data_IF_920550438277
#
_entry.id   IF_920550438277
#
_cell.length_a   1.000
_cell.length_b   1.000
_cell.length_c   1.000
_cell.angle_alpha   90.00
_cell.angle_beta   90.00
_cell.angle_gamma   90.00
#
_symmetry.space_group_name_H-M   'P 1'
#
loop_
_entity.id
_entity.type
_entity.pdbx_description
1 polymer ?
#
# COMPACT_ATOMS: atom_id res chain seq x y z
N UNK A 1 17.26 -10.98 10.03
CA UNK A 1 15.94 -10.55 9.57
C UNK A 1 15.24 -10.37 8.24
N UNK A 2 14.50 -11.00 7.83
CA UNK A 2 13.58 -10.88 6.68
C UNK A 2 12.85 -9.72 6.47
N UNK A 3 12.45 -9.21 5.71
CA UNK A 3 10.86 -8.37 5.61
C UNK A 3 10.87 -8.31 4.44
N UNK A 4 8.91 -8.69 4.62
CA UNK A 4 8.47 -9.05 3.62
C UNK A 4 7.38 -7.96 3.57
N UNK A 5 7.43 -7.43 2.36
CA UNK A 5 5.97 -6.72 1.94
C UNK A 5 5.04 -7.30 1.24
N UNK A 6 3.91 -7.13 1.84
CA UNK A 6 2.61 -7.12 1.42
C UNK A 6 1.52 -6.95 0.93
N UNK A 7 1.20 -6.96 0.23
CA UNK A 7 0.08 -5.59 -0.52
C UNK A 7 -1.07 -6.04 -0.72
N UNK A 8 -1.91 -5.37 0.14
CA UNK A 8 -3.68 -5.66 -0.19
C UNK A 8 -4.55 -4.73 -0.78
N UNK A 9 -5.11 -5.41 -2.35
CA UNK A 9 -5.69 -4.52 -3.35
C UNK A 9 -6.96 -4.87 -3.94
N UNK A 10 -7.40 -4.13 -4.16
CA UNK A 10 -8.74 -4.86 -4.87
C UNK A 10 -8.83 -6.18 -6.21
N UNK A 11 -9.22 -6.83 -6.17
CA UNK A 11 -9.65 -7.41 -7.45
C UNK A 11 -9.76 -6.89 -8.64
N UNK A 12 -9.24 -7.44 -9.91
CA UNK A 12 -9.89 -6.60 -11.16
C UNK A 12 -11.67 -6.36 -11.49
N UNK A 13 -12.46 -7.54 -10.55
CA UNK A 13 -13.95 -7.40 -10.52
C UNK A 13 -14.26 -6.31 -10.07
N UNK A 14 -13.50 -5.87 -8.74
CA UNK A 14 -13.99 -4.93 -7.54
C UNK A 14 -14.10 -3.31 -8.12
N UNK A 15 -14.69 -2.19 -8.18
CA UNK A 15 -14.22 -1.23 -8.34
C UNK A 15 -13.49 -0.72 -7.21
N UNK A 16 -11.90 -0.12 -7.34
CA UNK A 16 -11.38 0.67 -6.33
C UNK A 16 -12.27 1.98 -5.96
N UNK A 17 -13.36 1.99 -4.95
CA UNK A 17 -13.25 3.25 -4.76
C UNK A 17 -12.96 4.36 -4.29
N UNK A 18 -11.58 3.98 -3.70
CA UNK A 18 -10.78 4.93 -3.04
C UNK A 18 -10.27 5.26 -4.04
N UNK A 19 -9.66 4.65 -5.15
CA UNK A 19 -8.39 5.15 -6.28
C UNK A 19 -9.77 6.17 -6.80
N UNK A 20 -10.95 6.29 -7.15
CA UNK A 20 -12.05 6.52 -7.65
C UNK A 20 -12.03 8.12 -6.95
N UNK A 21 -12.21 8.04 -5.80
CA UNK A 21 -12.52 9.38 -4.91
C UNK A 21 -11.23 10.14 -5.15
N UNK A 22 -10.20 9.51 -4.86
CA UNK A 22 -8.83 10.29 -5.31
C UNK A 22 -8.45 10.64 -6.40
N UNK A 23 -9.12 10.27 -7.83
CA UNK A 23 -8.58 10.63 -8.82
C UNK A 23 -10.07 12.18 -8.64
N UNK A 24 -11.08 12.21 -8.31
CA UNK A 24 -11.60 13.14 -8.44
C UNK A 24 -11.25 14.29 -7.09
N UNK A 25 -10.86 13.79 -6.26
CA UNK A 25 -9.46 15.19 -5.34
C UNK A 25 -8.89 15.54 -6.07
N UNK A 26 -8.02 14.93 -7.25
CA UNK A 26 -6.73 15.40 -7.92
C UNK A 26 -7.56 16.20 -8.57
N UNK A 27 -8.36 15.99 -9.69
CA UNK A 27 -9.25 16.74 -10.49
C UNK A 27 -9.97 17.96 -10.08
N UNK A 28 -10.21 17.89 -8.40
CA UNK A 28 -10.60 19.08 -7.77
C UNK A 28 -9.91 19.85 -7.34
N UNK A 29 -8.60 19.53 -7.32
CA UNK A 29 -6.99 20.34 -7.22
C UNK A 29 -6.85 21.02 -8.19
N UNK A 30 -7.28 21.25 -9.47
CA UNK A 30 -7.01 21.28 -10.62
C UNK A 30 -5.58 20.67 -11.31
N UNK A 31 -5.60 19.29 -10.86
CA UNK A 31 -4.51 18.56 -11.72
C UNK A 31 -5.26 17.67 -12.50
N UNK A 32 -4.35 17.57 -13.88
CA UNK A 32 -5.31 16.63 -15.08
C UNK A 32 -3.96 15.78 -15.72
N UNK A 33 -4.39 14.99 -16.75
CA UNK A 33 -3.82 14.16 -17.22
C UNK A 33 -3.32 12.92 -16.52
N UNK A 34 -4.33 12.69 -15.62
CA UNK A 34 -4.40 11.76 -14.63
C UNK A 34 -5.42 10.89 -15.09
N UNK A 35 -5.65 9.60 -15.33
CA UNK A 35 -5.91 8.68 -16.03
C UNK A 35 -6.80 7.93 -14.69
N UNK A 36 -6.37 7.76 -14.00
CA UNK A 36 -6.92 6.45 -13.06
C UNK A 36 -5.83 6.02 -11.96
N UNK A 37 -6.15 5.87 -10.71
CA UNK A 37 -5.42 5.73 -9.76
C UNK A 37 -5.88 4.63 -9.08
N UNK A 38 -5.10 3.69 -8.80
CA UNK A 38 -4.97 1.96 -8.00
C UNK A 38 -4.72 2.08 -6.82
N UNK A 39 -5.19 1.48 -5.66
CA UNK A 39 -4.66 1.59 -4.02
C UNK A 39 -4.15 0.22 -3.77
N UNK A 40 -3.77 0.60 -2.72
CA UNK A 40 -3.47 -1.14 -2.09
C UNK A 40 -2.70 -0.27 -0.41
N UNK A 41 -3.28 -1.45 0.51
CA UNK A 41 -2.68 -1.66 2.27
C UNK A 41 -1.35 -2.56 1.64
N UNK A 42 -0.64 -1.28 2.28
CA UNK A 42 0.88 -2.38 2.38
C UNK A 42 0.93 -3.11 3.96
N UNK A 43 1.76 -4.24 4.02
CA UNK A 43 1.79 -4.48 5.50
C UNK A 43 3.83 -5.04 4.92
N UNK A 44 4.70 -4.15 5.70
CA UNK A 44 5.51 -4.72 6.28
C UNK A 44 6.25 -5.36 7.52
N UNK A 45 5.76 -6.64 7.62
CA UNK A 45 6.31 -7.72 8.04
C UNK A 45 7.63 -8.52 8.56
N UNK A 46 8.00 -7.37 9.91
CA UNK A 46 9.54 -8.23 9.88
C UNK A 46 9.37 -9.57 10.84
N UNK A 47 10.51 -10.16 10.42
CA UNK A 47 10.59 -11.80 11.49
C UNK A 47 11.49 -12.76 10.86
N UNK A 48 10.92 -13.81 11.39
CA UNK A 48 11.51 -15.61 10.77
C UNK A 48 10.67 -15.64 9.98
N UNK A 49 10.05 -15.76 8.80
CA UNK A 49 8.88 -15.93 8.49
C UNK A 49 9.50 -16.41 6.91
N UNK A 50 8.87 -18.00 6.40
CA UNK A 50 8.74 -18.34 4.97
C UNK A 50 7.76 -17.93 4.44
N UNK A 51 7.84 -18.08 2.39
CA UNK A 51 7.07 -17.52 1.81
C UNK A 51 5.76 -18.32 1.92
N UNK A 52 5.46 -19.25 2.58
CA UNK A 52 4.21 -20.25 2.65
C UNK A 52 3.63 -19.54 4.05
N UNK A 53 4.41 -18.68 5.18
CA UNK A 53 3.87 -18.70 6.33
C UNK A 53 3.33 -16.98 5.99
N UNK A 54 3.70 -16.52 4.40
CA UNK A 54 3.37 -15.06 4.40
C UNK A 54 2.00 -14.91 3.58
N UNK A 55 1.93 -16.59 2.17
CA UNK A 55 0.86 -16.78 1.92
C UNK A 55 -0.15 -16.70 2.65
N UNK A 56 -0.11 -17.55 4.05
CA UNK A 56 -1.27 -17.97 4.83
C UNK A 56 -1.61 -16.70 5.75
N UNK A 57 -0.56 -16.00 6.06
CA UNK A 57 -1.10 -14.67 6.60
C UNK A 57 -2.03 -13.72 5.80
N UNK A 58 -1.50 -13.15 4.47
CA UNK A 58 -1.97 -12.76 3.34
C UNK A 58 -3.62 -13.44 3.10
N UNK A 59 -3.86 -15.07 3.17
CA UNK A 59 -4.54 -15.51 2.92
C UNK A 59 -6.19 -15.28 3.84
N UNK A 60 -5.35 -15.74 5.12
CA UNK A 60 -5.85 -15.72 6.38
C UNK A 60 -6.60 -14.87 7.09
N UNK A 61 -5.80 -13.66 7.13
CA UNK A 61 -6.27 -12.44 7.98
C UNK A 61 -6.06 -11.44 7.04
N UNK A 62 -4.76 -10.65 6.27
CA UNK A 62 -4.98 -9.45 5.51
C UNK A 62 -6.05 -9.02 4.58
N UNK A 63 -6.31 -10.37 3.70
CA UNK A 63 -7.23 -10.30 2.20
C UNK A 63 -8.29 -10.45 3.06
N UNK A 64 -9.72 -9.35 2.25
CA UNK A 64 -10.87 -9.80 1.91
C UNK A 64 -11.17 -11.21 0.89
N UNK A 65 -11.29 -12.57 1.29
CA UNK A 65 -11.04 -13.44 -0.03
C UNK A 65 -12.34 -13.10 -0.62
N UNK A 66 -13.68 -11.94 -0.64
CA UNK A 66 -14.15 -11.82 -1.54
C UNK A 66 -14.07 -10.51 -2.99
N UNK A 67 -13.49 -9.77 -1.72
CA UNK A 67 -13.20 -8.63 -2.65
C UNK A 67 -11.48 -7.60 -2.93
N UNK A 68 -10.84 -8.74 -2.51
CA UNK A 68 -9.43 -8.47 -2.38
C UNK A 68 -8.75 -9.32 -2.61
N UNK A 69 -7.57 -9.43 -3.12
CA UNK A 69 -6.17 -9.88 -3.33
C UNK A 69 -4.49 -9.28 -2.72
N UNK A 70 -4.13 -10.52 -2.76
CA UNK A 70 -2.66 -9.51 -1.82
C UNK A 70 -1.72 -10.59 -3.02
N UNK A 71 -0.51 -9.64 -2.88
CA UNK A 71 0.26 -9.94 -3.74
C UNK A 71 1.80 -9.72 -2.53
N UNK A 72 2.88 -10.37 -2.43
CA UNK A 72 4.15 -10.13 -1.25
C UNK A 72 5.12 -10.40 -2.68
N UNK A 73 6.12 -9.89 -2.39
CA UNK A 73 7.69 -9.40 -3.26
C UNK A 73 7.38 -8.21 -4.57
N UNK A 74 8.02 -8.37 -5.49
CA UNK A 74 7.92 -7.42 -6.64
C UNK A 74 6.81 -8.11 -7.70
N UNK A 75 5.82 -8.66 -7.21
CA UNK A 75 4.54 -8.85 -8.46
C UNK A 75 3.81 -7.90 -8.74
N UNK A 76 3.78 -7.04 -8.12
CA UNK A 76 2.35 -6.09 -8.25
C UNK A 76 3.10 -4.61 -8.85
N UNK A 77 4.19 -4.34 -8.67
CA UNK A 77 4.79 -2.89 -9.51
C UNK A 77 4.63 -3.21 -11.11
N UNK A 78 3.56 -2.59 -11.52
CA UNK A 78 3.72 -2.69 -13.41
C UNK A 78 4.63 -1.29 -13.72
N UNK A 79 5.43 -1.79 -15.02
CA UNK A 79 6.58 -1.38 -15.15
C UNK A 79 6.04 0.63 -15.94
N UNK A 80 4.63 0.50 -16.12
CA UNK A 80 3.99 1.65 -16.50
C UNK A 80 3.66 2.69 -15.94
N UNK A 81 3.15 2.49 -14.70
CA UNK A 81 2.69 3.46 -13.56
C UNK A 81 3.64 4.37 -12.64
N UNK A 82 3.36 5.33 -12.63
CA UNK A 82 3.74 5.99 -11.03
C UNK A 82 3.26 5.37 -10.27
N UNK A 83 4.20 5.15 -8.97
CA UNK A 83 4.09 4.40 -7.85
C UNK A 83 4.39 5.24 -6.61
N UNK A 84 3.60 5.43 -6.22
CA UNK A 84 3.45 6.40 -4.31
C UNK A 84 3.53 5.54 -3.32
N UNK A 85 4.62 5.36 -2.28
CA UNK A 85 4.00 5.10 -0.98
C UNK A 85 4.09 6.18 -0.13
N UNK A 86 3.10 5.60 0.74
CA UNK A 86 2.52 6.70 1.87
C UNK A 86 3.06 5.63 3.26
N UNK A 87 3.71 5.90 4.41
CA UNK A 87 3.78 5.49 5.26
C UNK A 87 4.11 5.86 6.96
N UNK A 88 4.06 5.51 7.87
CA UNK A 88 4.59 6.16 9.37
C UNK A 88 5.68 6.45 9.31
N UNK A 89 5.91 7.68 9.81
CA UNK A 89 7.08 8.23 10.52
C UNK A 89 7.97 7.23 11.14
N UNK A 90 9.34 7.14 11.65
CA UNK A 90 9.93 6.81 12.73
C UNK A 90 9.51 7.27 13.72
N UNK A 91 8.82 6.14 14.94
CA UNK A 91 8.31 6.52 16.28
C UNK A 91 7.32 6.98 16.69
N UNK A 92 6.38 7.02 15.44
CA UNK A 92 4.58 7.39 15.42
C UNK A 92 4.17 5.61 15.44
N UNK A 93 3.18 5.75 16.66
CA UNK A 93 2.59 4.73 16.70
C UNK A 93 1.67 4.13 15.41
N UNK A 94 1.68 2.60 15.04
CA UNK A 94 1.00 1.95 13.80
C UNK A 94 0.01 1.38 15.12
N UNK A 95 -1.73 1.72 15.21
CA UNK A 95 -1.97 1.02 15.84
C UNK A 95 -2.23 -0.67 14.71
N UNK A 96 -2.95 -0.04 13.44
CA UNK A 96 -3.10 -1.53 12.31
C UNK A 96 -1.92 -2.86 12.66
N UNK A 97 -0.43 -1.94 12.41
CA UNK A 97 0.25 -2.60 12.55
C UNK A 97 0.04 -3.42 14.08
N UNK A 98 -0.09 -3.11 14.94
CA UNK A 98 -0.13 -4.06 16.43
C UNK A 98 -0.97 -4.65 16.08
N UNK A 99 -2.31 -4.38 15.98
CA UNK A 99 -3.26 -5.53 15.81
C UNK A 99 -3.05 -6.46 14.78
N UNK A 100 -2.17 -6.29 13.86
CA UNK A 100 -1.83 -7.28 13.01
C UNK A 100 -1.19 -8.01 13.56
N UNK A 101 0.04 -7.85 14.30
CA UNK A 101 0.91 -8.70 15.03
C UNK A 101 0.04 -9.66 16.09
N UNK A 102 -1.07 -8.77 16.80
CA UNK A 102 -1.52 -9.92 17.53
C UNK A 102 -2.79 -10.92 16.59
N UNK A 103 -3.42 -10.35 15.50
CA UNK A 103 -4.03 -11.38 14.51
C UNK A 103 -3.01 -12.47 14.07
N UNK A 104 -1.77 -12.22 13.72
CA UNK A 104 -1.05 -12.91 12.79
C UNK A 104 -0.45 -14.27 14.53
N UNK A 105 -0.41 -13.74 15.22
CA UNK A 105 -0.65 -14.18 17.20
C UNK A 105 -1.73 -15.22 17.10
N UNK A 106 -2.98 -14.67 17.07
CA UNK A 106 -3.79 -15.86 16.91
C UNK A 106 -4.34 -16.36 15.87
N UNK A 107 -3.18 -16.75 15.03
CA UNK A 107 -3.52 -18.14 13.88
C UNK A 107 -2.96 -18.69 13.91
N UNK A 108 -2.00 -18.67 15.59
CA UNK A 108 -0.76 -19.54 15.79
C UNK A 108 0.59 -19.15 14.73
N UNK A 109 0.71 -18.43 14.51
CA UNK A 109 1.86 -17.87 13.44
C UNK A 109 2.94 -17.23 15.03
N UNK A 110 4.15 -18.22 14.70
CA UNK A 110 5.29 -17.25 15.46
C UNK A 110 6.31 -16.40 14.68
N UNK A 111 6.98 -15.56 15.11
CA UNK A 111 8.31 -15.45 14.55
C UNK A 111 7.95 -14.32 14.04
N UNK A 112 6.87 -13.65 14.12
CA UNK A 112 6.69 -11.66 13.91
C UNK A 112 7.67 -11.10 14.95
N UNK A 113 8.22 -10.48 14.96
CA UNK A 113 8.49 -9.24 15.34
C UNK A 113 8.06 -7.55 15.64
N UNK A 114 7.64 -7.06 14.05
CA UNK A 114 7.19 -6.33 14.10
C UNK A 114 6.01 -5.92 12.94
N UNK A 115 4.58 -5.30 12.60
CA UNK A 115 4.51 -4.70 11.59
C UNK A 115 4.05 -3.58 11.29
N UNK A 116 4.60 -3.37 9.82
CA UNK A 116 4.48 -1.64 9.49
C UNK A 116 3.13 -1.41 8.86
N UNK A 117 2.56 -0.92 8.41
CA UNK A 117 1.24 -0.38 7.83
C UNK A 117 1.32 0.99 6.63
N UNK A 118 0.88 0.66 5.61
CA UNK A 118 0.91 2.28 4.62
C UNK A 118 -0.06 2.13 3.60
N UNK A 119 0.17 2.75 2.89
CA UNK A 119 -0.47 2.94 1.35
C UNK A 119 0.06 2.88 0.27
N UNK A 120 -0.16 2.17 -0.86
CA UNK A 120 0.54 2.04 -2.46
C UNK A 120 -0.53 2.68 -2.84
N UNK A 121 -0.19 3.50 -4.11
CA UNK A 121 -1.20 4.08 -5.06
C UNK A 121 -0.63 3.98 -6.26
N UNK A 122 -0.65 3.51 -7.26
CA UNK A 122 -0.89 3.56 -8.90
C UNK A 122 -1.62 4.60 -9.76
N UNK A 123 -0.59 5.35 -9.85
CA UNK A 123 -1.20 6.31 -10.92
C UNK A 123 -0.85 6.28 -12.86
N UNK A 124 -1.71 5.98 -13.59
CA UNK A 124 -1.95 6.08 -14.81
C UNK A 124 -2.31 7.37 -15.52
N UNK A 125 -0.97 7.66 -16.16
CA UNK A 125 -1.26 8.56 -17.12
C UNK A 125 -0.42 9.97 -17.12
N UNK A 126 -0.50 11.19 -17.79
CA UNK A 126 0.77 12.05 -17.94
C UNK A 126 0.75 12.73 -16.69
N UNK A 127 2.05 12.33 -15.66
CA UNK A 127 1.97 13.16 -14.51
C UNK A 127 3.71 12.77 -14.62
N UNK A 128 4.56 13.94 -13.51
CA UNK A 128 5.86 14.27 -13.36
C UNK A 128 6.18 13.99 -11.61
N UNK A 129 7.16 14.09 -11.06
CA UNK A 129 7.13 13.98 -9.93
C UNK A 129 6.64 15.32 -9.27
N UNK A 130 6.71 16.46 -9.44
CA UNK A 130 6.14 17.30 -9.12
C UNK A 130 5.14 17.47 -8.35
N UNK A 131 4.51 17.38 -9.88
CA UNK A 131 2.98 17.05 -9.63
C UNK A 131 2.34 15.78 -8.57
N UNK A 132 3.15 14.26 -8.51
CA UNK A 132 2.75 13.52 -7.91
C UNK A 132 3.25 13.90 -6.45
N UNK A 133 4.10 14.20 -6.30
CA UNK A 133 4.56 14.92 -4.39
C UNK A 133 3.89 16.00 -4.17
N UNK A 134 2.69 16.68 -4.91
CA UNK A 134 1.66 17.66 -4.74
C UNK A 134 0.50 17.23 -4.55
N UNK A 135 0.22 16.19 -5.11
CA UNK A 135 -0.61 15.01 -4.68
C UNK A 135 -0.60 14.23 -3.53
N UNK A 136 0.53 13.83 -3.33
CA UNK A 136 1.00 13.54 -2.11
C UNK A 136 0.89 14.15 -0.87
N UNK A 137 1.89 15.09 -0.92
CA UNK A 137 1.31 16.48 0.51
C UNK A 137 0.47 16.86 0.83
N UNK A 138 -0.46 17.52 -0.54
CA UNK A 138 -2.26 17.59 -0.15
C UNK A 138 -3.35 16.39 0.19
N UNK A 139 -3.02 15.70 -0.63
CA UNK A 139 -4.12 14.55 -0.41
C UNK A 139 -3.77 13.38 0.58
N UNK A 140 -2.70 12.50 0.44
CA UNK A 140 -2.34 11.35 0.24
C UNK A 140 -2.03 11.14 1.74
N UNK A 141 -1.16 12.20 2.43
CA UNK A 141 -0.40 12.04 3.67
C UNK A 141 -0.57 13.16 4.78
N UNK A 142 -0.64 12.74 5.93
CA UNK A 142 -0.65 13.64 7.22
C UNK A 142 0.78 14.11 7.22
N UNK A 143 1.43 15.18 6.79
CA UNK A 143 3.12 15.74 6.97
C UNK A 143 3.29 15.52 8.26
N UNK A 144 2.67 15.67 9.23
CA UNK A 144 2.98 15.42 10.44
C UNK A 144 3.71 13.77 11.26
N UNK A 145 2.82 13.16 10.67
CA UNK A 145 3.28 11.79 11.10
C UNK A 145 3.66 10.94 9.83
N UNK A 146 3.30 11.19 8.75
CA UNK A 146 3.66 10.23 7.32
C UNK A 146 4.52 11.12 6.62
N UNK A 147 5.01 10.25 6.04
CA UNK A 147 6.26 10.16 4.88
C UNK A 147 5.84 9.46 3.70
N UNK A 148 6.88 10.39 2.55
CA UNK A 148 6.32 9.48 1.00
C UNK A 148 7.93 8.61 0.38
N UNK A 149 7.52 7.71 -0.32
CA UNK A 149 8.43 8.02 -1.60
C UNK A 149 7.60 7.36 -2.72
N UNK A 150 8.00 7.68 -3.90
CA UNK A 150 7.53 7.33 -4.97
C UNK A 150 8.85 6.90 -6.22
N UNK A 151 8.21 6.07 -6.84
CA UNK A 151 9.22 5.48 -8.64
C UNK A 151 8.34 6.07 -9.78
N UNK A 152 9.12 6.44 -10.29
CA UNK A 152 8.91 6.72 -11.89
C UNK A 152 8.80 5.03 -12.63
N UNK A 153 7.67 5.12 -13.67
CA UNK A 153 7.61 4.05 -14.60
C UNK A 153 9.17 3.66 -15.57
N UNK A 154 8.94 2.25 -15.12
CA UNK A 154 9.99 2.05 -16.03
C UNK A 154 9.88 1.95 -17.51
N UNK A 155 10.94 2.50 -18.09
CA UNK A 155 10.95 2.56 -20.09
C UNK A 155 11.39 1.19 -21.00
#
# INVERSE_FOLDING_TARGET
MENWKVEIYYKPEVPDTVGQGILEDITDLGISGIDAVRTATVYWIEGSLDAETIDRIGTELLADPITQAYAFGTENDTETDWTLEVQFKPGVTDAVGDSTVKGITDLGIAGVTAVHTGHKYWFTGTLNSEVLETIAQRLLMNEVIQTFSYQAPSP
#
